data_IF_158272244307
#
_entry.id   IF_158272244307
#
_cell.length_a   1.000
_cell.length_b   1.000
_cell.length_c   1.000
_cell.angle_alpha   90.00
_cell.angle_beta   90.00
_cell.angle_gamma   90.00
#
_symmetry.space_group_name_H-M   'P 1'
#
loop_
_entity.id
_entity.type
_entity.pdbx_description
1 polymer ?
#
# COMPACT_ATOMS: atom_id res chain seq x y z
N UNK A 1 43.48 11.88 -32.58
CA UNK A 1 42.68 13.53 -31.72
C UNK A 1 42.72 12.92 -30.19
N UNK A 2 43.40 13.91 -29.82
CA UNK A 2 43.69 14.33 -27.87
C UNK A 2 43.02 13.13 -26.99
N UNK A 3 43.81 12.79 -26.49
CA UNK A 3 44.56 12.92 -25.27
C UNK A 3 43.52 13.65 -23.86
N UNK A 4 43.07 13.46 -23.04
CA UNK A 4 42.51 14.00 -22.07
C UNK A 4 42.44 13.42 -20.94
N UNK A 5 43.47 13.43 -20.14
CA UNK A 5 43.94 13.73 -18.75
C UNK A 5 42.82 14.30 -17.65
N UNK A 6 42.49 13.53 -16.45
CA UNK A 6 42.15 14.17 -15.05
C UNK A 6 42.10 13.61 -13.84
N UNK A 7 43.45 13.38 -13.57
CA UNK A 7 43.81 14.53 -12.34
C UNK A 7 43.56 13.70 -10.92
N UNK A 8 44.26 12.89 -10.38
CA UNK A 8 44.82 13.17 -8.93
C UNK A 8 44.86 14.52 -8.23
N UNK A 9 44.11 14.50 -7.10
CA UNK A 9 44.10 15.32 -5.72
C UNK A 9 43.82 14.51 -4.92
N UNK A 10 44.97 14.65 -4.01
CA UNK A 10 45.53 14.32 -2.32
C UNK A 10 44.68 15.62 -1.54
N UNK A 11 43.87 15.39 -0.83
CA UNK A 11 44.42 16.02 0.29
C UNK A 11 43.78 15.65 2.07
N UNK A 12 44.65 16.04 2.60
CA UNK A 12 44.20 15.43 4.17
C UNK A 12 43.46 16.46 4.87
N UNK A 13 42.89 16.24 6.36
CA UNK A 13 43.15 17.26 7.39
C UNK A 13 41.20 17.53 7.37
N UNK A 14 40.76 17.34 8.79
CA UNK A 14 40.92 17.65 10.13
C UNK A 14 40.25 16.60 11.21
N UNK A 15 41.32 16.44 11.89
CA UNK A 15 40.99 16.19 13.45
C UNK A 15 39.38 17.37 13.63
N UNK A 16 38.30 17.04 14.49
CA UNK A 16 37.77 17.98 15.39
C UNK A 16 37.35 17.12 16.50
N UNK A 17 38.16 17.52 17.52
CA UNK A 17 38.12 17.60 18.73
C UNK A 17 36.43 18.00 19.69
N UNK A 18 36.00 17.71 20.85
CA UNK A 18 34.52 17.99 22.00
C UNK A 18 34.07 16.95 22.60
N UNK A 19 34.89 16.25 23.75
CA UNK A 19 33.94 16.76 24.58
C UNK A 19 32.91 16.36 25.13
N UNK A 20 32.31 15.90 26.50
CA UNK A 20 31.19 15.32 27.13
C UNK A 20 30.72 14.61 27.33
N UNK A 21 30.62 13.64 28.21
CA UNK A 21 29.68 12.72 29.35
C UNK A 21 28.75 13.56 30.40
N UNK A 22 28.11 12.58 31.04
CA UNK A 22 27.51 11.97 31.02
C UNK A 22 25.83 12.45 31.03
N UNK A 23 25.13 11.08 30.82
CA UNK A 23 23.63 12.09 31.70
C UNK A 23 22.68 10.33 31.85
N UNK A 24 22.79 9.66 32.73
CA UNK A 24 21.88 8.55 32.95
C UNK A 24 20.35 9.22 33.46
N UNK A 25 19.46 8.80 32.57
CA UNK A 25 18.39 8.76 32.46
C UNK A 25 17.84 7.15 32.60
N UNK A 26 17.44 6.96 33.76
CA UNK A 26 16.31 6.07 34.02
C UNK A 26 15.33 5.69 33.46
N UNK A 27 14.63 4.66 32.87
CA UNK A 27 13.19 3.50 33.29
C UNK A 27 13.22 4.00 31.87
N UNK A 28 12.68 2.83 31.08
CA UNK A 28 11.19 1.81 30.65
C UNK A 28 11.55 1.08 29.22
N UNK A 29 11.17 -0.19 29.84
CA UNK A 29 10.99 -1.33 29.28
C UNK A 29 11.19 -0.97 27.40
N UNK A 30 11.89 -1.15 26.69
CA UNK A 30 12.59 -1.62 25.40
C UNK A 30 11.48 -3.53 25.21
N UNK A 31 9.60 -2.90 25.28
CA UNK A 31 8.91 -4.07 24.55
C UNK A 31 9.41 -4.13 23.47
N UNK A 32 9.51 -5.31 23.11
CA UNK A 32 9.30 -6.50 22.63
C UNK A 32 8.75 -5.69 20.78
N UNK A 33 9.56 -5.45 19.84
CA UNK A 33 9.41 -5.34 18.58
C UNK A 33 8.46 -6.24 17.69
N UNK A 34 8.19 -7.82 18.26
CA UNK A 34 8.11 -8.81 17.51
C UNK A 34 6.17 -8.82 17.65
N UNK A 35 5.86 -8.35 19.02
CA UNK A 35 4.70 -8.37 18.85
C UNK A 35 3.52 -7.29 18.15
N UNK A 36 4.62 -6.17 18.05
CA UNK A 36 3.39 -4.81 16.83
C UNK A 36 3.68 -5.11 15.82
N UNK A 37 4.76 -5.82 15.10
CA UNK A 37 4.92 -6.66 13.52
C UNK A 37 3.75 -7.42 13.11
N UNK A 38 3.56 -8.74 13.58
CA UNK A 38 2.27 -9.94 13.77
C UNK A 38 0.63 -8.92 14.12
N UNK A 39 1.11 -7.63 14.46
CA UNK A 39 -0.52 -7.35 14.91
C UNK A 39 -0.60 -6.55 13.58
N UNK A 40 0.02 -5.55 12.96
CA UNK A 40 0.19 -4.91 11.89
C UNK A 40 -0.27 -6.16 10.70
N UNK A 41 0.31 -7.24 10.45
CA UNK A 41 0.05 -7.88 9.45
C UNK A 41 -1.24 -8.66 9.20
N UNK A 42 -1.66 -9.14 10.80
CA UNK A 42 -3.09 -9.75 10.32
C UNK A 42 -4.03 -9.06 10.22
N UNK A 43 -3.79 -7.25 11.17
CA UNK A 43 -4.88 -6.17 10.10
C UNK A 43 -4.69 -5.87 8.97
N UNK A 44 -3.76 -5.87 8.10
CA UNK A 44 -3.48 -5.93 6.85
C UNK A 44 -4.15 -7.12 6.44
N UNK A 45 -3.82 -8.18 6.45
CA UNK A 45 -4.65 -9.64 6.03
C UNK A 45 -6.19 -9.83 6.34
N UNK A 46 -6.30 -8.74 7.43
CA UNK A 46 -8.39 -8.95 7.92
C UNK A 46 -8.49 -7.94 6.66
N UNK A 47 -8.09 -6.68 6.49
CA UNK A 47 -8.65 -5.36 5.37
C UNK A 47 -8.57 -5.98 4.22
N UNK A 48 -7.44 -6.52 3.63
CA UNK A 48 -7.25 -7.34 2.15
C UNK A 48 -8.45 -7.88 1.84
N UNK A 49 -8.84 -9.39 3.18
CA UNK A 49 -10.06 -10.29 2.81
C UNK A 49 -11.06 -9.37 3.06
N UNK A 50 -11.11 -7.71 3.20
CA UNK A 50 -12.32 -7.42 3.46
C UNK A 50 -12.80 -6.97 2.22
N UNK A 51 -11.73 -6.20 0.99
CA UNK A 51 -11.62 -5.98 -0.17
C UNK A 51 -12.16 -7.00 -1.54
N UNK A 52 -11.70 -7.80 -0.67
CA UNK A 52 -11.72 -9.40 -1.87
C UNK A 52 -13.32 -9.58 -1.54
N UNK A 53 -14.12 -9.78 -0.52
CA UNK A 53 -15.09 -10.03 -0.25
C UNK A 53 -15.90 -9.28 -0.72
N UNK A 54 -15.78 -7.84 -0.80
CA UNK A 54 -16.87 -7.12 -1.20
C UNK A 54 -16.92 -7.02 -2.43
N UNK A 55 -15.51 -7.33 -4.05
CA UNK A 55 -15.78 -7.50 -4.96
C UNK A 55 -16.68 -8.72 -5.39
N UNK A 56 -16.15 -10.04 -4.82
CA UNK A 56 -16.68 -11.17 -5.61
C UNK A 56 -18.30 -11.34 -5.03
N UNK A 57 -18.43 -10.55 -3.90
CA UNK A 57 -19.89 -10.34 -3.39
C UNK A 57 -20.81 -9.46 -4.30
N UNK A 58 -20.22 -8.47 -4.58
CA UNK A 58 -20.97 -7.78 -5.40
C UNK A 58 -21.10 -8.24 -7.12
N UNK A 59 -20.32 -8.73 -7.43
CA UNK A 59 -19.56 -9.82 -8.64
C UNK A 59 -20.83 -11.24 -9.11
N UNK A 60 -21.32 -11.82 -7.80
CA UNK A 60 -22.12 -12.59 -7.75
C UNK A 60 -23.39 -11.97 -7.87
N UNK A 61 -24.07 -10.48 -8.22
CA UNK A 61 -25.14 -9.94 -8.04
C UNK A 61 -25.43 -9.70 -9.91
N UNK A 62 -26.83 -10.43 -10.26
CA UNK A 62 -27.19 -10.35 -11.36
C UNK A 62 -27.68 -8.83 -11.58
N UNK A 63 -26.91 -8.09 -11.89
CA UNK A 63 -26.85 -6.53 -11.94
C UNK A 63 -26.47 -6.05 -13.71
N UNK A 64 -27.44 -5.55 -14.25
CA UNK A 64 -26.81 -5.52 -15.79
C UNK A 64 -26.27 -4.68 -15.93
N UNK A 65 -24.61 -4.48 -16.29
CA UNK A 65 -23.24 -4.31 -16.62
C UNK A 65 -22.60 -4.03 -15.48
N UNK A 66 -23.00 -4.89 -14.66
CA UNK A 66 -21.95 -4.89 -13.18
C UNK A 66 -20.58 -6.03 -13.23
N UNK A 67 -20.99 -7.03 -13.87
CA UNK A 67 -19.80 -7.83 -14.18
C UNK A 67 -18.81 -7.48 -15.22
N UNK A 68 -19.53 -6.76 -16.31
CA UNK A 68 -18.55 -5.86 -17.41
C UNK A 68 -17.80 -4.67 -16.86
N UNK A 69 -18.33 -3.79 -15.87
CA UNK A 69 -17.86 -2.87 -15.47
C UNK A 69 -16.67 -3.33 -14.38
N UNK A 70 -17.23 -4.60 -13.58
CA UNK A 70 -16.15 -4.76 -12.35
C UNK A 70 -14.88 -5.72 -13.20
N UNK A 71 -15.30 -6.28 -14.48
CA UNK A 71 -14.10 -7.24 -15.26
C UNK A 71 -12.78 -6.78 -15.07
N UNK A 72 -12.51 -5.34 -15.37
CA UNK A 72 -10.81 -4.68 -15.08
C UNK A 72 -10.45 -4.85 -13.61
N UNK A 73 -11.43 -4.33 -13.00
CA UNK A 73 -11.08 -4.95 -11.32
C UNK A 73 -10.98 -6.09 -11.37
N UNK A 74 -11.77 -6.84 -10.94
CA UNK A 74 -11.40 -8.45 -10.95
C UNK A 74 -9.83 -9.27 -12.09
N UNK A 75 -9.65 -8.91 -12.82
CA UNK A 75 -8.51 -9.14 -13.44
C UNK A 75 -7.07 -8.53 -12.85
N UNK A 76 -7.14 -7.31 -12.05
CA UNK A 76 -5.80 -7.19 -11.75
C UNK A 76 -5.83 -7.78 -9.97
N UNK A 77 -7.24 -7.94 -9.52
CA UNK A 77 -7.35 -8.12 -7.68
C UNK A 77 -7.12 -10.12 -7.68
N UNK A 78 -7.50 -10.10 -8.93
CA UNK A 78 -7.35 -12.04 -8.40
C UNK A 78 -6.21 -12.10 -7.84
N UNK A 79 -5.34 -11.91 -8.38
CA UNK A 79 -4.07 -12.22 -7.83
C UNK A 79 -3.43 -12.08 -6.53
N UNK A 80 -3.96 -10.57 -6.32
CA UNK A 80 -4.35 -10.00 -4.75
C UNK A 80 -4.88 -10.35 -3.82
N UNK A 81 -6.07 -11.34 -3.94
CA UNK A 81 -7.04 -12.24 -3.58
C UNK A 81 -6.57 -13.94 -3.28
N UNK A 82 -5.56 -14.08 -4.26
CA UNK A 82 -5.02 -15.23 -4.33
C UNK A 82 -3.98 -15.21 -2.85
N UNK A 83 -2.80 -14.04 -2.95
CA UNK A 83 -1.96 -14.00 -2.16
C UNK A 83 -1.48 -12.68 -1.70
N UNK A 84 -2.56 -11.74 -0.39
CA UNK A 84 -2.70 -10.57 0.13
C UNK A 84 -1.11 -9.90 0.07
N UNK A 85 -0.38 -9.16 -0.66
CA UNK A 85 0.72 -8.50 -0.29
C UNK A 85 0.55 -7.17 0.06
N UNK A 86 1.15 -6.46 1.61
CA UNK A 86 0.98 -5.50 2.35
C UNK A 86 2.09 -4.42 1.41
N UNK A 87 1.96 -4.66 0.18
CA UNK A 87 2.65 -3.58 -1.00
C UNK A 87 1.65 -2.24 -1.27
N UNK A 88 2.14 -1.09 -0.97
CA UNK A 88 1.45 0.47 -1.48
C UNK A 88 1.21 0.78 -2.88
N UNK A 89 2.27 0.04 -3.75
CA UNK A 89 1.92 0.23 -5.36
C UNK A 89 0.72 -0.76 -5.71
N UNK A 90 0.76 -2.10 -5.54
CA UNK A 90 -0.11 -3.35 -5.61
C UNK A 90 -1.92 -2.78 -5.17
N UNK A 91 -2.03 -2.14 -4.12
CA UNK A 91 -3.06 -1.33 -3.70
C UNK A 91 -3.17 -0.09 -4.00
N UNK A 92 -2.53 1.05 -4.64
CA UNK A 92 -2.59 1.99 -5.16
C UNK A 92 -3.08 1.98 -6.78
N UNK A 93 -2.66 0.88 -7.32
CA UNK A 93 -2.64 0.03 -8.57
C UNK A 93 -4.23 -0.24 -8.63
N UNK A 94 -4.54 -1.00 -7.73
CA UNK A 94 -6.00 -1.57 -7.66
C UNK A 94 -6.99 -0.69 -7.45
N UNK A 95 -6.68 0.49 -6.42
CA UNK A 95 -7.46 2.05 -6.53
C UNK A 95 -7.31 2.63 -7.57
N UNK A 96 -6.57 2.82 -8.49
CA UNK A 96 -6.68 3.64 -10.01
C UNK A 96 -7.60 3.10 -10.48
N UNK A 97 -7.36 1.86 -10.97
CA UNK A 97 -8.45 0.60 -11.84
C UNK A 97 -9.88 0.73 -11.61
N UNK A 98 -10.09 0.84 -10.00
CA UNK A 98 -11.20 1.26 -9.64
C UNK A 98 -11.87 2.64 -9.97
N UNK A 99 -11.17 3.47 -9.89
CA UNK A 99 -11.51 4.72 -10.13
C UNK A 99 -11.65 4.93 -11.27
N UNK A 100 -10.73 4.46 -12.50
CA UNK A 100 -11.32 4.40 -14.22
C UNK A 100 -12.35 3.82 -14.13
N UNK A 101 -12.92 2.72 -13.36
CA UNK A 101 -14.18 2.02 -13.62
C UNK A 101 -15.32 2.58 -13.14
N UNK A 102 -14.99 3.64 -12.09
CA UNK A 102 -15.75 4.97 -11.60
C UNK A 102 -16.63 5.52 -12.48
N UNK A 103 -15.19 5.98 -13.38
CA UNK A 103 -15.56 7.67 -14.53
C UNK A 103 -15.76 6.54 -16.19
N UNK A 104 -16.08 5.46 -16.22
CA UNK A 104 -16.55 4.81 -17.09
C UNK A 104 -18.27 4.32 -16.90
N UNK A 105 -18.28 3.97 -16.00
CA UNK A 105 -19.55 3.92 -15.28
C UNK A 105 -20.45 5.01 -14.71
N UNK A 106 -20.75 6.32 -15.26
CA UNK A 106 -21.46 7.34 -14.98
C UNK A 106 -22.74 7.07 -15.13
N UNK A 107 -23.40 6.54 -15.82
CA UNK A 107 -25.00 6.42 -16.27
C UNK A 107 -25.64 5.25 -15.32
N UNK A 108 -24.41 4.61 -14.67
CA UNK A 108 -25.36 3.72 -13.96
C UNK A 108 -24.80 4.29 -12.04
N UNK A 109 -25.94 4.49 -11.61
CA UNK A 109 -25.90 4.72 -10.54
C UNK A 109 -25.49 3.52 -9.01
N UNK A 110 -25.93 1.92 -9.99
CA UNK A 110 -26.01 1.03 -9.02
C UNK A 110 -24.27 0.33 -9.51
N UNK A 111 -23.46 0.69 -10.46
CA UNK A 111 -22.55 0.14 -11.00
C UNK A 111 -21.33 1.16 -9.78
N UNK A 112 -21.61 2.29 -9.51
CA UNK A 112 -20.99 3.59 -9.19
C UNK A 112 -21.42 2.66 -7.76
N UNK A 113 -21.77 2.56 -7.18
CA UNK A 113 -22.18 2.32 -5.81
C UNK A 113 -21.33 0.95 -5.37
N UNK A 114 -21.32 0.01 -6.54
CA UNK A 114 -20.38 -1.40 -6.46
C UNK A 114 -19.21 -0.65 -6.29
N UNK A 115 -19.07 -0.22 -7.45
CA UNK A 115 -17.27 0.18 -7.41
C UNK A 115 -16.47 1.01 -6.19
N UNK A 116 -17.15 1.96 -5.63
CA UNK A 116 -17.48 2.43 -4.73
C UNK A 116 -16.93 1.98 -3.71
N UNK A 117 -17.50 0.84 -3.08
CA UNK A 117 -17.64 -0.28 -2.21
C UNK A 117 -16.01 -0.75 -1.96
N UNK A 118 -15.73 -1.42 -3.03
CA UNK A 118 -14.89 -1.50 -3.15
C UNK A 118 -13.44 -0.82 -2.98
N UNK A 119 -13.39 0.38 -3.68
CA UNK A 119 -12.81 1.45 -3.65
C UNK A 119 -12.38 1.58 -2.29
N UNK A 120 -13.56 1.89 -1.34
CA UNK A 120 -13.35 2.15 0.29
C UNK A 120 -12.71 1.10 0.70
N UNK A 121 -12.95 0.17 0.37
CA UNK A 121 -12.21 -1.52 0.98
C UNK A 121 -10.62 -1.29 0.85
N UNK A 122 -10.22 -0.79 -0.16
CA UNK A 122 -9.36 -1.47 -0.36
C UNK A 122 -8.15 0.17 -0.22
N UNK A 123 -8.88 1.68 -0.34
CA UNK A 123 -8.45 2.69 0.27
C UNK A 123 -8.19 2.58 2.37
N UNK A 124 -9.24 1.90 3.07
CA UNK A 124 -8.92 1.18 4.19
C UNK A 124 -7.45 0.48 4.14
N UNK A 125 -7.85 -0.52 3.14
CA UNK A 125 -6.42 -1.77 3.31
C UNK A 125 -5.05 -0.49 3.49
N UNK A 126 -5.20 0.17 2.94
CA UNK A 126 -3.95 0.93 2.29
C UNK A 126 -3.60 1.75 3.47
N UNK A 127 -4.44 2.18 4.22
CA UNK A 127 -4.58 3.39 5.31
C UNK A 127 -4.11 2.33 6.65
N UNK A 128 -4.67 1.03 6.37
CA UNK A 128 -4.34 0.18 8.03
C UNK A 128 -2.45 -0.54 7.92
N UNK A 129 -2.60 -0.40 6.49
CA UNK A 129 -0.96 -0.78 6.51
C UNK A 129 0.45 0.22 6.50
N UNK A 130 -0.39 1.31 6.15
CA UNK A 130 1.02 2.81 6.03
C UNK A 130 1.16 3.68 6.99
N UNK A 131 -0.52 3.95 7.89
CA UNK A 131 -0.27 4.80 9.21
C UNK A 131 0.40 4.15 10.30
N UNK A 132 1.68 4.13 10.56
CA UNK A 132 2.35 4.33 11.92
C UNK A 132 3.08 5.17 12.11
#
# INVERSE_FOLDING_TARGET
MFNKSTSLRFMSLMMLTSLMAPMLVSSKAAATPVRDAGKVESRFLTAAKGACAALYSSSQKNIPGLEQALAPIHQKMDAFCENPQADQVVIRDLMDVARETLASSEDSVVVRSHVLQVYNHLNYTLQTTFIW
#
